data_IF_417516582932
#
_entry.id   IF_417516582932
#
_cell.length_a   1.000
_cell.length_b   1.000
_cell.length_c   1.000
_cell.angle_alpha   90.00
_cell.angle_beta   90.00
_cell.angle_gamma   90.00
#
_symmetry.space_group_name_H-M   'P 1'
#
loop_
_entity.id
_entity.type
_entity.pdbx_description
1 polymer ?
#
# COMPACT_ATOMS: atom_id res chain seq x y z
N UNK A 1 -10.06 10.80 -0.88
CA UNK A 1 -9.81 11.52 0.72
C UNK A 1 -8.21 12.31 1.08
N UNK A 2 -8.64 13.11 1.37
CA UNK A 2 -7.41 14.40 1.86
C UNK A 2 -7.14 13.65 3.07
N UNK A 3 -5.32 13.99 3.56
CA UNK A 3 -4.64 13.36 4.57
C UNK A 3 -5.91 13.46 6.29
N UNK A 4 -6.73 14.92 6.36
CA UNK A 4 -7.00 15.16 7.36
C UNK A 4 -8.24 14.09 7.53
N UNK A 5 -8.91 14.14 6.17
CA UNK A 5 -10.13 12.79 6.10
C UNK A 5 -10.02 11.22 6.86
N UNK A 6 -8.51 10.99 6.56
CA UNK A 6 -7.78 9.85 6.67
C UNK A 6 -7.79 9.97 8.29
N UNK A 7 -6.95 10.97 9.06
CA UNK A 7 -6.71 11.44 10.38
C UNK A 7 -8.01 11.10 10.85
N UNK A 8 -8.72 11.60 10.82
CA UNK A 8 -9.97 11.56 11.40
C UNK A 8 -10.84 10.54 11.32
N UNK A 9 -10.71 9.48 10.32
CA UNK A 9 -11.28 8.30 10.85
C UNK A 9 -10.68 7.72 11.47
N UNK A 10 -9.02 7.58 11.41
CA UNK A 10 -7.96 6.86 12.27
C UNK A 10 -8.48 7.57 13.87
N UNK A 11 -8.69 8.80 14.10
CA UNK A 11 -8.93 9.28 15.28
C UNK A 11 -10.44 8.71 15.66
N UNK A 12 -10.93 8.58 15.21
CA UNK A 12 -12.78 8.14 15.51
C UNK A 12 -12.70 6.76 15.65
N UNK A 13 -11.40 5.93 15.29
CA UNK A 13 -11.73 4.64 15.49
C UNK A 13 -10.80 4.10 16.53
N UNK A 14 -9.98 5.03 16.95
CA UNK A 14 -8.93 5.38 18.24
C UNK A 14 -10.12 5.55 19.53
N UNK A 15 -10.67 6.55 19.43
CA UNK A 15 -11.60 7.27 20.59
C UNK A 15 -12.35 6.39 20.66
N UNK A 16 -12.68 5.21 20.08
CA UNK A 16 -13.95 4.52 19.88
C UNK A 16 -13.46 2.90 21.02
N UNK A 17 -12.47 3.02 20.52
CA UNK A 17 -11.58 1.80 21.52
C UNK A 17 -11.11 2.05 23.00
N UNK A 18 -10.61 3.66 22.57
CA UNK A 18 -10.04 3.93 24.41
C UNK A 18 -11.04 4.67 25.20
N UNK A 19 -12.09 5.17 24.75
CA UNK A 19 -12.96 5.30 25.56
C UNK A 19 -13.93 4.59 26.86
N UNK A 20 -14.44 3.49 26.06
CA UNK A 20 -14.49 2.43 26.82
C UNK A 20 -13.77 1.69 27.94
N UNK A 21 -12.45 2.07 27.38
CA UNK A 21 -11.28 1.48 28.36
C UNK A 21 -11.01 2.45 29.49
N UNK A 22 -11.35 2.99 29.19
CA UNK A 22 -11.16 4.26 30.94
C UNK A 22 -11.27 3.55 32.07
N UNK A 23 -9.66 3.25 32.74
CA UNK A 23 -9.74 2.87 33.80
C UNK A 23 -10.46 3.36 34.77
N UNK A 24 -11.27 2.69 35.70
CA UNK A 24 -11.75 3.28 37.17
C UNK A 24 -13.71 3.10 37.11
N UNK A 25 -13.97 2.88 38.04
CA UNK A 25 -15.10 2.56 37.99
C UNK A 25 -15.95 3.87 38.65
N UNK A 26 -15.52 5.05 38.79
CA UNK A 26 -16.39 6.09 38.88
C UNK A 26 -15.28 7.39 38.20
N UNK A 27 -16.10 8.61 38.19
CA UNK A 27 -15.90 9.46 36.60
C UNK A 27 -14.49 10.27 37.30
N UNK A 28 -13.85 10.26 36.57
CA UNK A 28 -12.67 11.20 36.84
C UNK A 28 -12.59 11.69 35.18
N UNK A 29 -11.10 12.58 35.60
CA UNK A 29 -10.58 13.70 34.49
C UNK A 29 -10.87 13.22 32.74
N UNK A 30 -10.22 12.57 32.77
CA UNK A 30 -10.71 11.50 31.43
C UNK A 30 -12.28 11.43 31.08
N UNK A 31 -13.35 11.28 31.64
CA UNK A 31 -14.30 11.01 31.42
C UNK A 31 -15.09 12.46 31.46
N UNK A 32 -14.29 13.46 32.14
CA UNK A 32 -14.71 15.34 32.04
C UNK A 32 -14.16 15.56 30.20
N UNK A 33 -12.94 15.30 29.98
CA UNK A 33 -12.36 15.80 28.71
C UNK A 33 -12.89 15.28 27.58
N UNK A 34 -13.72 14.30 27.62
CA UNK A 34 -14.41 13.19 26.96
C UNK A 34 -15.96 14.01 26.64
N UNK A 35 -16.46 14.54 27.96
CA UNK A 35 -17.69 15.30 27.94
C UNK A 35 -17.15 16.74 27.22
N UNK A 36 -16.39 17.18 27.59
CA UNK A 36 -15.54 18.57 26.68
C UNK A 36 -15.90 18.84 25.13
N UNK A 37 -15.19 17.48 24.94
CA UNK A 37 -14.91 16.81 23.47
C UNK A 37 -16.02 16.88 22.84
N UNK A 38 -17.01 16.09 23.27
CA UNK A 38 -18.56 15.79 22.47
C UNK A 38 -19.26 17.25 22.53
N UNK A 39 -18.80 18.39 23.35
CA UNK A 39 -19.98 19.03 23.57
C UNK A 39 -19.18 20.52 22.42
N UNK A 40 -17.96 20.44 22.37
CA UNK A 40 -17.30 21.34 21.41
C UNK A 40 -17.56 20.73 20.04
N UNK A 41 -17.79 19.29 19.87
CA UNK A 41 -18.14 19.10 18.33
C UNK A 41 -19.44 18.89 18.08
N UNK A 42 -20.61 19.38 19.04
CA UNK A 42 -22.22 19.27 18.70
C UNK A 42 -22.73 20.68 19.37
N UNK A 43 -21.10 21.19 19.19
CA UNK A 43 -21.70 23.19 19.18
C UNK A 43 -22.67 23.25 20.44
N UNK A 44 -22.22 22.32 21.47
CA UNK A 44 -23.54 22.48 22.51
C UNK A 44 -22.39 23.82 23.80
N UNK A 45 -23.27 24.32 25.00
CA UNK A 45 -22.73 25.05 25.90
C UNK A 45 -21.34 24.04 26.75
N UNK A 46 -20.20 24.93 27.08
CA UNK A 46 -19.80 24.47 28.14
C UNK A 46 -20.16 23.44 29.44
N UNK A 47 -19.34 22.57 29.74
CA UNK A 47 -20.47 22.02 30.77
C UNK A 47 -20.60 22.62 32.21
N UNK A 48 -21.25 22.84 32.63
CA UNK A 48 -21.64 23.37 34.36
C UNK A 48 -20.62 22.71 35.57
N UNK A 49 -19.98 23.79 36.33
CA UNK A 49 -19.34 23.07 37.27
C UNK A 49 -19.67 21.71 38.01
N UNK A 50 -21.00 22.52 38.47
CA UNK A 50 -22.09 21.03 39.52
C UNK A 50 -22.38 20.15 38.44
N UNK A 51 -21.76 19.55 37.34
CA UNK A 51 -22.33 18.81 36.25
C UNK A 51 -21.61 17.71 36.28
N UNK A 52 -22.26 16.64 36.28
CA UNK A 52 -21.04 15.05 36.09
C UNK A 52 -20.94 15.24 34.42
N UNK A 53 -19.79 14.66 34.02
CA UNK A 53 -19.63 14.38 32.51
C UNK A 53 -20.54 13.33 32.22
N UNK A 54 -21.11 13.48 30.93
CA UNK A 54 -22.15 13.01 29.94
C UNK A 54 -23.31 13.46 30.79
N UNK A 55 -23.91 14.14 32.11
CA UNK A 55 -25.37 14.00 31.91
C UNK A 55 -25.38 15.60 31.06
N UNK A 56 -26.86 15.03 30.66
CA UNK A 56 -27.45 16.24 30.15
C UNK A 56 -26.99 16.40 28.36
N UNK A 57 -26.29 15.13 28.05
CA UNK A 57 -25.62 15.08 26.36
C UNK A 57 -26.02 13.71 26.31
N UNK A 58 -26.15 12.61 27.22
CA UNK A 58 -26.68 11.14 26.80
C UNK A 58 -27.32 10.52 27.73
N UNK A 59 -28.41 10.27 27.56
CA UNK A 59 -29.63 9.33 28.56
C UNK A 59 -28.85 8.53 29.51
N UNK A 60 -29.06 8.94 30.64
CA UNK A 60 -28.96 7.98 32.02
C UNK A 60 -28.67 6.99 31.45
N UNK A 61 -27.74 6.42 32.27
CA UNK A 61 -27.14 4.80 32.26
C UNK A 61 -26.05 5.20 33.80
N UNK A 62 -25.60 3.51 33.42
CA UNK A 62 -24.38 3.44 34.48
C UNK A 62 -23.24 3.83 33.52
N UNK A 63 -21.93 4.19 34.35
CA UNK A 63 -20.44 4.95 33.39
C UNK A 63 -19.73 3.52 32.29
N UNK A 64 -20.01 2.32 32.33
CA UNK A 64 -19.22 1.58 31.47
C UNK A 64 -20.64 2.20 30.14
N UNK A 65 -21.62 2.06 30.17
CA UNK A 65 -22.63 2.79 29.08
C UNK A 65 -22.53 3.67 29.09
N UNK A 66 -22.38 4.40 29.66
CA UNK A 66 -22.24 5.96 28.96
C UNK A 66 -20.43 6.38 28.17
N UNK A 67 -19.89 5.54 29.02
CA UNK A 67 -18.23 5.61 28.17
C UNK A 67 -18.76 4.88 26.64
N UNK A 68 -19.07 3.68 26.41
CA UNK A 68 -19.76 3.16 25.13
C UNK A 68 -20.40 4.04 23.89
N UNK A 69 -21.76 4.56 24.91
CA UNK A 69 -22.50 5.80 24.02
C UNK A 69 -21.51 7.25 23.70
N UNK A 70 -20.61 7.71 24.58
CA UNK A 70 -19.95 8.79 24.36
C UNK A 70 -19.10 8.08 23.41
N UNK A 71 -18.45 7.03 22.85
CA UNK A 71 -17.54 6.54 22.31
C UNK A 71 -18.14 6.45 21.07
N UNK A 72 -19.56 5.66 20.84
CA UNK A 72 -19.93 5.79 19.55
C UNK A 72 -20.58 7.11 18.70
N UNK A 73 -20.92 8.19 19.69
CA UNK A 73 -21.09 9.53 19.54
C UNK A 73 -19.81 10.13 18.50
N UNK A 74 -18.75 10.14 19.34
CA UNK A 74 -16.97 10.51 18.90
C UNK A 74 -17.16 9.70 17.50
N UNK A 75 -17.35 8.36 17.74
CA UNK A 75 -17.36 8.08 16.38
C UNK A 75 -17.95 8.30 14.81
N UNK A 76 -18.90 8.88 15.26
CA UNK A 76 -20.12 9.34 14.62
C UNK A 76 -19.85 10.62 14.07
N UNK A 77 -19.78 11.71 14.86
CA UNK A 77 -19.31 12.97 14.93
C UNK A 77 -17.68 13.50 14.01
N UNK A 78 -16.28 12.92 14.20
CA UNK A 78 -15.08 13.39 14.09
C UNK A 78 -15.01 13.21 12.40
N UNK A 79 -15.72 11.73 11.86
CA UNK A 79 -15.51 12.10 10.33
C UNK A 79 -16.48 13.27 9.73
N UNK A 80 -17.33 13.78 10.48
CA UNK A 80 -18.53 14.64 9.57
C UNK A 80 -17.98 16.36 9.95
N UNK A 81 -16.59 16.46 10.82
CA UNK A 81 -16.08 17.66 11.07
C UNK A 81 -15.79 18.07 9.93
N UNK A 82 -16.21 19.76 9.68
CA UNK A 82 -16.12 20.50 8.53
C UNK A 82 -14.66 20.49 7.85
N UNK A 83 -14.30 20.48 6.47
CA UNK A 83 -12.88 19.87 6.14
C UNK A 83 -12.37 21.78 6.20
N UNK A 84 -11.98 22.01 6.94
CA UNK A 84 -11.07 23.02 7.13
C UNK A 84 -9.76 23.23 8.18
N UNK A 85 -8.79 23.39 7.03
CA UNK A 85 -7.32 23.09 7.82
C UNK A 85 -7.17 24.06 9.10
N UNK A 86 -6.48 23.22 10.13
CA UNK A 86 -5.65 23.60 11.10
C UNK A 86 -7.48 23.75 12.25
N UNK A 87 -8.59 23.28 12.01
CA UNK A 87 -9.21 23.20 12.56
C UNK A 87 -9.03 23.31 14.18
N UNK A 88 -9.29 23.78 15.06
CA UNK A 88 -9.93 23.96 16.41
C UNK A 88 -10.05 22.58 17.22
N UNK A 89 -11.14 22.08 16.15
CA UNK A 89 -11.79 20.19 16.43
C UNK A 89 -10.79 19.46 16.55
N UNK A 90 -9.69 19.55 15.52
CA UNK A 90 -8.80 18.44 15.32
C UNK A 90 -8.03 18.70 16.26
N UNK A 91 -7.08 19.66 16.98
CA UNK A 91 -6.49 19.90 17.97
C UNK A 91 -7.02 18.98 19.38
N UNK A 92 -8.45 19.51 19.35
CA UNK A 92 -9.08 18.92 20.96
C UNK A 92 -9.11 17.42 21.15
N UNK A 93 -9.25 16.81 19.41
CA UNK A 93 -9.37 15.52 19.34
C UNK A 93 -7.55 14.93 19.67
N UNK A 94 -7.06 15.22 19.29
CA UNK A 94 -5.48 15.01 19.07
C UNK A 94 -4.91 15.39 20.65
N UNK A 95 -5.02 15.89 21.41
CA UNK A 95 -4.78 16.40 22.92
C UNK A 95 -5.51 15.29 23.43
N UNK A 96 -6.93 15.27 23.04
CA UNK A 96 -7.34 13.85 24.19
C UNK A 96 -6.48 12.78 24.02
N UNK A 97 -6.83 12.10 22.43
CA UNK A 97 -5.98 11.15 22.10
C UNK A 97 -4.96 10.84 22.90
N UNK A 98 -4.09 12.02 23.11
CA UNK A 98 -2.58 11.84 23.67
C UNK A 98 -2.95 11.16 25.51
N UNK A 99 -3.37 12.30 25.91
CA UNK A 99 -4.14 12.06 27.17
C UNK A 99 -4.69 11.13 27.41
N UNK A 100 -5.86 10.16 26.82
CA UNK A 100 -5.48 8.44 27.26
C UNK A 100 -5.04 7.74 26.98
N UNK A 101 -4.01 8.03 25.99
CA UNK A 101 -2.77 7.08 25.49
C UNK A 101 -1.25 7.29 26.54
N UNK A 102 -1.93 8.62 27.58
CA UNK A 102 -0.60 8.73 28.14
C UNK A 102 0.64 9.34 27.63
N UNK A 103 0.29 10.10 26.36
CA UNK A 103 1.70 10.84 25.15
C UNK A 103 2.15 12.37 25.89
N UNK A 104 3.28 12.51 25.53
CA UNK A 104 3.59 14.01 25.52
C UNK A 104 2.85 14.55 24.47
N UNK A 105 2.47 15.83 25.08
CA UNK A 105 1.76 17.09 24.60
C UNK A 105 2.48 17.48 22.50
N UNK A 106 1.62 17.72 22.55
CA UNK A 106 1.74 17.82 20.85
C UNK A 106 2.86 19.26 20.49
N UNK A 107 3.86 18.71 19.66
CA UNK A 107 4.66 19.78 20.10
C UNK A 107 4.55 21.08 19.33
N UNK A 108 4.95 22.06 20.11
CA UNK A 108 4.23 23.24 19.08
C UNK A 108 4.79 23.60 17.73
N UNK A 109 3.55 23.76 16.72
CA UNK A 109 3.73 24.49 15.40
C UNK A 109 3.79 23.01 14.54
N UNK A 110 3.22 22.14 15.41
CA UNK A 110 2.84 20.81 14.45
C UNK A 110 1.23 20.46 14.01
N UNK A 111 0.53 20.33 12.96
CA UNK A 111 -0.10 19.96 12.82
C UNK A 111 -0.86 19.09 13.80
N UNK A 112 -2.23 19.27 14.04
CA UNK A 112 -3.15 18.13 14.73
C UNK A 112 -3.27 16.64 13.73
N UNK A 113 -2.69 15.67 14.63
CA UNK A 113 -2.42 14.18 14.49
C UNK A 113 -1.28 14.05 13.87
N UNK A 114 -0.14 14.59 13.57
CA UNK A 114 1.53 14.43 13.56
C UNK A 114 1.47 13.71 14.84
N UNK A 115 2.54 12.28 14.34
CA UNK A 115 3.28 11.42 15.61
C UNK A 115 1.94 10.88 16.01
N UNK A 116 0.64 11.05 16.67
CA UNK A 116 -0.35 10.31 16.87
C UNK A 116 -0.88 9.06 16.25
N UNK A 117 -1.11 8.72 15.36
CA UNK A 117 -1.04 7.64 14.43
C UNK A 117 0.59 7.17 13.70
N UNK A 118 1.22 6.35 14.46
CA UNK A 118 2.19 5.43 14.09
C UNK A 118 1.96 5.49 12.10
N UNK A 119 2.75 6.19 11.34
CA UNK A 119 2.15 5.16 9.86
C UNK A 119 2.55 3.60 10.75
N UNK A 120 1.61 3.07 10.10
CA UNK A 120 1.47 1.52 10.56
C UNK A 120 2.48 0.43 10.33
N UNK A 121 3.47 0.79 9.66
CA UNK A 121 4.67 0.51 9.12
C UNK A 121 6.01 0.80 9.45
N UNK A 122 6.39 1.74 10.35
CA UNK A 122 7.66 2.63 10.97
C UNK A 122 8.95 1.09 10.99
N UNK A 123 8.71 -0.02 11.15
CA UNK A 123 9.59 -0.57 11.23
C UNK A 123 9.99 -1.01 9.84
N UNK A 124 8.92 -1.55 8.83
CA UNK A 124 8.59 -1.64 7.26
C UNK A 124 9.54 -0.85 6.65
N UNK A 125 9.58 0.16 6.55
CA UNK A 125 9.60 1.92 6.15
C UNK A 125 11.18 1.77 7.07
N UNK A 126 11.90 1.48 7.99
CA UNK A 126 12.85 1.90 8.63
C UNK A 126 13.95 0.41 7.90
N UNK A 127 13.32 -0.58 7.38
CA UNK A 127 13.57 -1.44 6.54
C UNK A 127 13.79 -1.79 4.94
N UNK A 128 12.89 -1.05 4.68
CA UNK A 128 12.96 -0.36 3.19
C UNK A 128 14.09 1.22 3.16
N UNK A 129 13.69 1.87 3.87
CA UNK A 129 14.88 2.63 3.78
C UNK A 129 16.54 1.95 3.84
N UNK A 130 16.66 1.06 5.42
CA UNK A 130 17.82 0.36 5.21
C UNK A 130 18.45 -0.36 3.54
N UNK A 131 17.79 -1.41 2.97
CA UNK A 131 17.72 -1.62 2.03
C UNK A 131 18.13 -0.75 0.65
N UNK A 132 17.37 0.53 0.74
CA UNK A 132 17.54 1.60 -0.20
C UNK A 132 18.83 1.71 0.05
N UNK A 133 19.67 2.29 0.89
CA UNK A 133 20.45 2.69 1.49
C UNK A 133 21.75 1.74 0.85
N UNK A 134 21.22 0.09 1.24
CA UNK A 134 22.65 -0.12 0.93
C UNK A 134 22.52 -0.75 -0.79
N UNK A 135 21.38 -0.31 -1.62
CA UNK A 135 21.13 0.04 -3.20
C UNK A 135 21.77 1.15 -3.10
N UNK A 136 21.97 2.12 -2.76
CA UNK A 136 22.43 3.38 -3.45
C UNK A 136 23.86 3.43 -3.38
N UNK A 137 24.32 3.11 -2.07
CA UNK A 137 25.84 2.71 -1.92
C UNK A 137 26.17 1.74 -2.72
N UNK A 138 25.47 0.89 -3.21
CA UNK A 138 26.22 0.27 -3.70
C UNK A 138 26.07 0.33 -5.11
N UNK A 139 25.48 1.64 -5.86
CA UNK A 139 25.58 1.97 -7.25
C UNK A 139 27.32 3.21 -7.32
N UNK A 140 27.25 3.58 -6.08
CA UNK A 140 28.81 4.37 -5.96
C UNK A 140 29.76 3.54 -6.43
N UNK A 141 30.23 4.02 -8.03
CA UNK A 141 31.25 3.04 -8.88
C UNK A 141 32.56 4.32 -8.43
N UNK A 142 32.35 5.33 -8.04
CA UNK A 142 33.88 6.03 -8.00
C UNK A 142 35.07 5.58 -7.47
N UNK A 143 36.21 5.59 -7.97
CA UNK A 143 37.30 4.84 -6.86
C UNK A 143 37.91 5.76 -5.92
N UNK A 144 37.20 6.72 -6.21
CA UNK A 144 37.93 7.83 -4.77
C UNK A 144 36.68 8.67 -3.85
N UNK A 145 37.10 8.77 -2.50
CA UNK A 145 36.42 9.35 -1.69
C UNK A 145 35.51 10.37 -2.28
N UNK A 146 34.28 10.57 -2.05
CA UNK A 146 33.39 11.99 -2.65
C UNK A 146 32.52 12.51 -1.87
N UNK A 147 31.28 13.04 -2.15
CA UNK A 147 30.55 13.66 -0.64
C UNK A 147 29.68 13.17 -0.12
N UNK A 148 29.31 11.70 -0.98
CA UNK A 148 28.56 10.71 -0.15
C UNK A 148 29.24 9.72 0.68
N UNK A 149 30.37 9.14 0.48
CA UNK A 149 31.17 8.84 1.32
C UNK A 149 31.21 9.24 2.78
N UNK A 150 31.30 10.90 2.86
CA UNK A 150 31.44 10.99 3.90
C UNK A 150 30.14 11.39 4.79
N UNK A 151 29.14 11.44 3.62
CA UNK A 151 27.76 11.65 4.27
C UNK A 151 27.04 10.57 5.17
N UNK A 152 27.43 9.08 4.29
CA UNK A 152 27.52 7.59 4.78
C UNK A 152 28.21 7.40 6.16
N UNK A 153 29.35 7.66 6.34
CA UNK A 153 30.50 7.78 7.62
C UNK A 153 29.69 8.12 8.77
N UNK A 154 29.08 9.77 8.22
CA UNK A 154 28.32 10.74 9.81
C UNK A 154 26.95 10.03 10.06
N UNK A 155 26.17 9.88 8.90
CA UNK A 155 25.52 8.62 9.46
C UNK A 155 25.31 7.84 10.25
N UNK A 156 26.42 6.70 10.33
CA UNK A 156 26.65 5.50 10.95
C UNK A 156 27.30 5.83 12.39
N UNK A 157 27.79 7.00 12.40
CA UNK A 157 27.95 7.76 13.60
C UNK A 157 27.31 7.82 14.47
N UNK A 158 26.11 9.14 13.64
CA UNK A 158 25.33 9.60 14.55
C UNK A 158 24.14 8.09 15.11
N UNK A 159 23.56 7.45 14.03
CA UNK A 159 22.57 6.43 14.11
C UNK A 159 23.72 5.44 15.74
N UNK A 160 24.69 5.16 15.59
CA UNK A 160 25.79 4.55 16.77
C UNK A 160 25.59 5.27 18.52
N UNK A 161 25.58 6.40 17.88
CA UNK A 161 26.39 7.31 19.16
C UNK A 161 27.50 7.92 18.95
N UNK A 162 28.27 7.45 18.00
CA UNK A 162 29.59 8.35 17.87
C UNK A 162 29.48 9.83 18.07
N UNK A 163 30.84 10.49 18.14
CA UNK A 163 31.00 11.49 17.79
C UNK A 163 31.43 11.69 15.78
N UNK A 164 30.57 12.78 15.59
CA UNK A 164 31.24 13.04 13.71
C UNK A 164 32.98 13.15 13.83
N UNK A 165 33.11 12.14 12.96
CA UNK A 165 34.84 12.50 12.41
C UNK A 165 35.10 14.01 11.90
N UNK A 166 36.50 14.07 12.52
CA UNK A 166 37.59 15.67 12.28
C UNK A 166 37.46 15.76 10.85
N UNK A 167 37.59 16.76 10.23
CA UNK A 167 37.14 17.14 8.69
C UNK A 167 38.41 16.34 8.22
N UNK A 168 39.94 16.16 8.44
CA UNK A 168 40.87 15.92 8.13
C UNK A 168 40.96 14.37 8.45
N UNK A 169 40.05 13.72 8.88
CA UNK A 169 40.22 12.43 8.23
C UNK A 169 39.11 11.61 7.48
N UNK A 170 39.43 10.41 6.60
CA UNK A 170 38.84 10.51 5.54
C UNK A 170 37.79 9.60 6.06
N UNK A 171 37.12 9.07 5.43
CA UNK A 171 35.51 8.59 5.75
C UNK A 171 35.48 7.32 5.49
N UNK A 172 34.98 6.70 6.56
CA UNK A 172 35.62 5.07 7.00
C UNK A 172 36.62 4.79 8.09
N UNK A 173 36.95 5.92 8.02
CA UNK A 173 38.18 5.65 9.17
C UNK A 173 38.00 5.85 10.40
N UNK A 174 38.53 4.03 11.56
CA UNK A 174 38.06 4.10 12.75
C UNK A 174 36.79 3.88 12.48
N UNK A 175 35.70 3.47 11.96
CA UNK A 175 34.70 2.83 12.18
C UNK A 175 34.99 1.32 11.74
N UNK A 176 36.03 0.74 10.97
CA UNK A 176 36.16 -0.16 10.59
C UNK A 176 37.41 -0.29 9.46
N UNK A 177 38.31 -1.79 9.77
CA UNK A 177 38.94 -1.75 8.51
C UNK A 177 39.11 -2.30 6.98
N UNK A 178 38.87 -2.05 6.18
CA UNK A 178 38.85 -2.66 4.62
C UNK A 178 40.12 -2.52 3.92
N UNK A 179 40.55 -3.62 3.48
CA UNK A 179 41.70 -3.44 1.95
C UNK A 179 41.37 -2.33 0.83
N UNK A 180 40.38 -1.87 0.62
CA UNK A 180 39.80 -0.73 -0.31
C UNK A 180 38.64 -0.07 0.25
N UNK A 181 38.74 0.73 -0.89
CA UNK A 181 36.76 2.25 -1.03
C UNK A 181 36.04 0.76 -1.35
N UNK A 182 35.82 0.22 -1.99
CA UNK A 182 34.85 -0.92 -2.75
C UNK A 182 34.05 -1.71 -1.26
N UNK A 183 35.31 -2.00 -0.53
CA UNK A 183 35.03 -3.41 0.59
C UNK A 183 34.75 -2.22 1.81
N UNK A 184 34.90 -0.82 2.16
CA UNK A 184 34.75 0.26 3.01
C UNK A 184 33.39 0.16 3.06
N UNK A 185 32.88 0.36 1.56
CA UNK A 185 31.17 0.52 1.17
C UNK A 185 30.22 -0.24 1.23
N UNK A 186 30.69 -1.44 1.31
CA UNK A 186 29.92 -2.99 1.49
C UNK A 186 29.75 -3.16 3.01
N UNK A 187 31.03 -2.62 3.67
CA UNK A 187 30.71 -2.89 5.26
C UNK A 187 29.81 -1.84 5.89
N UNK A 188 29.99 -0.27 5.22
CA UNK A 188 29.20 0.67 5.37
C UNK A 188 27.58 0.05 5.39
N UNK A 189 27.59 -0.20 4.25
CA UNK A 189 25.93 -0.58 3.61
C UNK A 189 25.54 -1.73 4.60
N UNK A 190 26.02 -2.76 4.91
CA UNK A 190 25.57 -3.53 5.77
C UNK A 190 25.36 -3.59 7.27
N UNK A 191 26.50 -2.14 7.92
CA UNK A 191 25.63 -1.68 9.32
C UNK A 191 24.91 -0.55 9.10
N UNK A 192 24.47 0.28 8.18
CA UNK A 192 23.62 0.70 8.31
C UNK A 192 21.83 0.40 7.86
N UNK A 193 22.30 -1.48 7.16
CA UNK A 193 21.14 -2.19 7.00
C UNK A 193 20.77 -2.76 8.86
N UNK A 194 21.83 -2.95 9.29
CA UNK A 194 21.84 -3.79 10.75
C UNK A 194 21.23 -2.41 11.52
N UNK A 195 22.30 -0.83 11.40
CA UNK A 195 21.95 -0.02 12.99
C UNK A 195 20.11 0.72 12.47
N UNK A 196 19.65 0.72 11.24
CA UNK A 196 18.40 1.08 11.13
C UNK A 196 17.35 0.30 11.01
N UNK A 197 17.54 -1.04 10.93
CA UNK A 197 16.51 -2.46 11.28
C UNK A 197 16.61 -2.31 12.80
N UNK A 198 17.67 -1.84 13.65
CA UNK A 198 17.77 -2.05 15.15
C UNK A 198 17.22 -0.81 15.71
N UNK A 199 17.02 0.45 14.79
CA UNK A 199 15.90 1.42 15.97
C UNK A 199 14.92 1.47 16.08
N UNK A 200 14.22 1.21 17.38
CA UNK A 200 13.39 0.66 18.01
C UNK A 200 12.64 2.59 18.04
N UNK A 201 11.50 2.51 19.24
CA UNK A 201 10.69 3.44 19.71
C UNK A 201 9.94 4.39 18.01
N UNK A 202 9.22 5.37 18.27
CA UNK A 202 8.34 6.09 17.72
C UNK A 202 9.53 6.73 16.28
N UNK A 203 9.07 8.04 15.23
CA UNK A 203 9.79 8.24 14.54
C UNK A 203 10.97 9.42 15.06
N UNK A 204 12.43 9.06 15.00
CA UNK A 204 12.80 10.33 15.88
C UNK A 204 14.16 11.00 14.84
N UNK A 205 14.80 11.88 15.75
CA UNK A 205 15.95 12.55 15.02
C UNK A 205 16.94 11.37 13.90
N UNK A 206 16.91 10.57 14.17
CA UNK A 206 17.49 9.66 13.57
C UNK A 206 17.10 9.00 12.19
N UNK A 207 15.78 8.97 12.13
CA UNK A 207 14.69 8.81 10.93
C UNK A 207 15.05 9.69 10.31
N UNK A 208 15.17 10.88 10.47
CA UNK A 208 14.97 12.61 9.74
C UNK A 208 16.42 12.11 8.88
N UNK A 209 17.78 11.89 10.13
CA UNK A 209 18.61 11.74 9.02
C UNK A 209 18.89 10.83 7.96
N UNK A 210 18.03 9.20 8.30
CA UNK A 210 18.14 8.53 7.25
C UNK A 210 17.44 8.82 5.96
N UNK A 211 16.38 9.74 6.02
CA UNK A 211 15.88 9.88 5.05
C UNK A 211 16.56 11.09 4.22
N UNK A 212 16.90 11.68 5.30
CA UNK A 212 17.61 13.23 4.08
C UNK A 212 18.77 12.31 3.63
N UNK A 213 19.48 12.01 4.30
CA UNK A 213 20.90 10.64 3.37
C UNK A 213 20.13 9.93 2.09
N UNK A 214 18.83 9.63 2.49
CA UNK A 214 18.58 8.71 0.89
C UNK A 214 17.77 9.82 -0.07
N UNK A 215 17.50 10.54 0.31
CA UNK A 215 16.85 11.40 -0.72
C UNK A 215 18.29 12.26 -1.48
N UNK A 216 19.46 12.84 -0.73
CA UNK A 216 20.47 13.58 -1.22
C UNK A 216 21.18 12.53 -2.33
N UNK A 217 21.39 11.17 -1.59
CA UNK A 217 22.01 9.77 -2.19
C UNK A 217 21.42 9.50 -3.77
N UNK A 218 20.22 9.94 -3.86
CA UNK A 218 19.33 9.70 -5.09
C UNK A 218 18.60 11.02 -5.92
N UNK A 219 19.18 12.25 -5.61
CA UNK A 219 18.91 13.38 -5.85
C UNK A 219 17.48 14.18 -5.78
N UNK A 220 16.52 13.62 -4.93
CA UNK A 220 14.68 13.79 -4.54
C UNK A 220 14.98 15.50 -3.81
N UNK A 221 14.35 15.68 -4.02
CA UNK A 221 13.68 17.32 -3.12
C UNK A 221 13.81 16.89 -1.54
N UNK A 222 14.15 17.47 -0.63
CA UNK A 222 14.09 17.62 0.92
C UNK A 222 12.90 17.50 1.08
N UNK A 223 12.48 16.70 2.10
CA UNK A 223 11.54 16.37 2.86
C UNK A 223 10.68 17.82 3.54
N UNK A 224 9.94 17.79 3.09
CA UNK A 224 8.92 19.31 3.49
C UNK A 224 8.88 19.06 4.97
N UNK A 225 8.49 20.06 5.84
CA UNK A 225 8.96 20.69 6.98
C UNK A 225 7.74 20.03 7.92
N UNK A 226 6.15 19.61 6.81
CA UNK A 226 5.12 18.59 7.64
C UNK A 226 5.49 17.30 7.39
N UNK A 227 5.53 17.15 6.67
CA UNK A 227 6.03 15.64 6.51
C UNK A 227 6.79 14.73 7.43
N UNK A 228 5.89 13.29 8.16
CA UNK A 228 7.07 12.78 9.02
C UNK A 228 8.06 11.76 7.98
N UNK A 229 9.33 11.49 8.79
CA UNK A 229 10.31 10.77 7.81
C UNK A 229 9.77 9.69 7.49
N UNK A 230 10.74 9.71 5.67
CA UNK A 230 10.49 8.73 4.95
C UNK A 230 8.60 9.05 4.63
N UNK A 231 7.96 9.82 4.54
CA UNK A 231 6.87 9.91 4.16
C UNK A 231 7.08 10.82 2.60
N UNK A 232 6.25 10.00 1.17
CA UNK A 232 6.65 10.03 0.00
C UNK A 232 7.77 9.37 -0.88
N UNK A 233 8.93 8.75 0.03
CA UNK A 233 10.05 7.79 0.14
C UNK A 233 9.43 6.32 0.04
N UNK A 234 8.17 6.59 0.35
CA UNK A 234 7.57 4.82 0.95
C UNK A 234 6.35 4.69 1.19
N UNK A 235 5.23 4.14 0.70
CA UNK A 235 3.82 4.08 0.78
C UNK A 235 3.72 3.79 2.12
N UNK A 236 2.51 4.15 3.07
CA UNK A 236 2.31 3.82 3.75
C UNK A 236 1.66 2.35 4.35
N UNK A 237 1.69 1.74 5.44
CA UNK A 237 0.78 0.30 5.73
C UNK A 237 -0.38 0.56 5.61
N UNK A 238 -1.12 1.82 5.63
CA UNK A 238 -2.56 1.51 5.50
C UNK A 238 -3.13 1.85 3.67
N UNK A 239 -1.65 2.01 3.10
CA UNK A 239 -1.94 1.83 1.74
C UNK A 239 -1.11 0.58 1.42
N UNK A 240 -0.71 -0.57 1.85
CA UNK A 240 0.01 -1.40 1.95
C UNK A 240 -1.09 -3.06 2.66
N UNK A 241 -1.92 -2.22 3.48
CA UNK A 241 -2.35 -3.62 4.10
C UNK A 241 -3.99 -3.57 3.75
N UNK A 242 -4.65 -2.57 3.16
CA UNK A 242 -5.67 -2.53 1.95
C UNK A 242 -5.95 -2.00 0.78
N UNK A 243 -4.63 -1.73 -0.18
CA UNK A 243 -4.76 -1.33 -0.84
C UNK A 243 -3.39 -1.67 -1.97
N UNK A 244 -2.53 -2.66 -1.89
CA UNK A 244 -1.64 -3.61 -2.53
C UNK A 244 -2.59 -4.55 -3.07
N UNK A 245 -3.52 -5.40 -2.17
CA UNK A 245 -4.03 -6.97 -3.13
C UNK A 245 -5.22 -7.11 -2.87
N UNK A 246 -6.00 -7.58 -3.65
CA UNK A 246 -7.66 -7.43 -3.65
C UNK A 246 -7.81 -8.46 -2.52
N UNK A 247 -8.94 -8.47 -1.95
CA UNK A 247 -9.35 -9.52 -1.01
C UNK A 247 -10.44 -10.55 -1.98
N UNK A 248 -10.34 -11.74 -0.87
CA UNK A 248 -11.97 -12.26 -1.56
C UNK A 248 -13.22 -11.84 -1.46
N UNK A 249 -13.55 -10.59 -0.74
CA UNK A 249 -14.74 -10.11 -0.79
C UNK A 249 -14.90 -9.14 -1.82
N UNK A 250 -13.99 -8.60 -1.88
CA UNK A 250 -13.70 -7.63 -3.18
C UNK A 250 -13.07 -8.04 -4.51
N UNK A 251 -12.77 -9.51 -4.71
CA UNK A 251 -13.21 -10.31 -5.88
C UNK A 251 -14.30 -10.45 -5.86
N UNK A 252 -15.20 -11.19 -4.96
CA UNK A 252 -16.67 -11.95 -4.86
C UNK A 252 -17.35 -10.80 -5.35
N UNK A 253 -17.69 -9.61 -4.89
CA UNK A 253 -18.05 -8.29 -5.04
C UNK A 253 -17.93 -7.93 -7.08
N UNK A 254 -16.70 -8.34 -7.31
CA UNK A 254 -16.77 -7.77 -8.98
C UNK A 254 -17.04 -9.03 -9.64
N UNK A 255 -16.84 -9.64 -9.30
CA UNK A 255 -17.27 -11.41 -9.77
C UNK A 255 -18.42 -12.10 -9.17
N UNK A 256 -19.66 -12.06 -9.05
CA UNK A 256 -20.83 -12.37 -8.01
C UNK A 256 -21.67 -13.51 -8.39
N UNK A 257 -20.77 -13.92 -9.92
CA UNK A 257 -21.67 -15.05 -10.57
C UNK A 257 -21.09 -16.27 -10.27
N UNK A 258 -19.00 -15.80 -10.08
CA UNK A 258 -18.28 -17.02 -9.70
C UNK A 258 -18.47 -17.58 -8.49
N UNK A 259 -18.12 -18.86 -9.05
CA UNK A 259 -17.63 -20.17 -7.81
C UNK A 259 -16.61 -19.37 -6.16
N UNK A 260 -17.54 -19.04 -5.56
CA UNK A 260 -16.86 -18.50 -4.29
C UNK A 260 -15.15 -19.21 -3.86
N UNK A 261 -15.20 -20.16 -3.51
CA UNK A 261 -13.94 -21.22 -3.28
C UNK A 261 -13.00 -21.27 -4.62
N UNK A 262 -13.29 -20.91 -5.93
CA UNK A 262 -12.38 -20.42 -7.53
C UNK A 262 -11.53 -19.14 -6.93
N UNK A 263 -12.55 -18.39 -6.42
CA UNK A 263 -12.05 -16.83 -7.00
C UNK A 263 -10.87 -17.16 -5.78
N UNK A 264 -11.13 -17.90 -4.60
CA UNK A 264 -10.16 -17.76 -3.60
C UNK A 264 -8.76 -18.79 -3.90
N UNK A 265 -8.86 -19.84 -4.78
CA UNK A 265 -7.76 -20.26 -5.29
C UNK A 265 -7.12 -19.20 -5.96
N UNK A 266 -7.71 -18.56 -6.97
CA UNK A 266 -7.14 -17.46 -7.97
C UNK A 266 -6.39 -16.22 -7.67
N UNK A 267 -7.34 -15.61 -6.51
CA UNK A 267 -6.73 -14.61 -5.39
C UNK A 267 -5.35 -14.58 -5.42
N UNK A 268 -4.55 -15.75 -4.72
CA UNK A 268 -3.04 -14.95 -4.08
C UNK A 268 -2.28 -15.17 -5.51
N UNK A 269 -2.99 -15.81 -6.57
CA UNK A 269 -1.93 -15.45 -8.22
C UNK A 269 -2.35 -14.08 -8.70
N UNK A 270 -3.54 -13.55 -8.57
CA UNK A 270 -3.85 -12.58 -9.29
C UNK A 270 -2.98 -11.33 -8.68
N UNK A 271 -2.82 -11.69 -7.04
CA UNK A 271 -2.63 -10.27 -6.30
C UNK A 271 -0.93 -10.67 -6.68
N UNK A 272 -0.67 -11.44 -6.90
CA UNK A 272 0.93 -11.62 -7.20
C UNK A 272 1.62 -11.24 -8.48
N UNK A 273 0.60 -11.48 -9.56
CA UNK A 273 0.82 -11.28 -11.16
C UNK A 273 0.49 -9.73 -11.08
N UNK A 274 -0.72 -8.97 -10.55
CA UNK A 274 -0.27 -7.61 -10.26
C UNK A 274 0.31 -6.70 -9.89
N UNK A 275 1.17 -6.83 -8.53
CA UNK A 275 2.29 -6.82 -8.00
C UNK A 275 3.19 -6.92 -9.42
N UNK A 276 3.70 -7.86 -9.54
CA UNK A 276 4.85 -8.35 -10.72
C UNK A 276 5.20 -7.83 -11.62
N UNK A 277 3.50 -6.87 -12.20
CA UNK A 277 3.51 -6.57 -13.48
C UNK A 277 2.85 -5.28 -12.85
N UNK A 278 3.44 -4.20 -12.27
CA UNK A 278 3.24 -3.40 -11.97
C UNK A 278 1.52 -2.27 -12.14
N UNK A 279 0.81 -3.65 -12.01
CA UNK A 279 -0.74 -3.36 -11.94
C UNK A 279 -1.28 -3.07 -10.43
N UNK A 280 -0.37 -1.61 -9.66
CA UNK A 280 -0.99 -1.45 -8.71
C UNK A 280 -1.68 -0.71 -8.18
N UNK A 281 -1.76 0.58 -9.00
CA UNK A 281 -3.12 1.22 -8.74
C UNK A 281 -5.04 0.72 -8.86
N UNK A 282 -5.82 1.57 -7.75
CA UNK A 282 -7.15 1.01 -7.63
C UNK A 282 -7.60 0.97 -9.54
N UNK A 283 -7.22 1.77 -10.25
CA UNK A 283 -8.10 2.23 -11.40
C UNK A 283 -7.15 0.76 -12.34
N UNK A 284 -6.17 1.19 -12.39
CA UNK A 284 -5.28 0.03 -13.10
C UNK A 284 -6.05 -2.09 -12.67
N UNK A 285 -5.90 -1.86 -11.64
CA UNK A 285 -6.42 -3.39 -10.86
C UNK A 285 -8.24 -3.37 -11.34
N UNK A 286 -8.68 -2.18 -11.31
CA UNK A 286 -10.06 -2.48 -11.77
C UNK A 286 -10.57 -2.04 -13.24
N UNK A 287 -9.59 -1.84 -14.33
CA UNK A 287 -9.53 -2.22 -15.48
C UNK A 287 -8.80 -3.90 -15.62
N UNK A 288 -8.12 -4.09 -15.28
CA UNK A 288 -7.43 -5.98 -15.74
C UNK A 288 -8.39 -6.45 -15.04
N UNK A 289 -8.90 -6.44 -13.85
CA UNK A 289 -9.76 -7.42 -13.36
C UNK A 289 -11.48 -7.54 -14.24
N UNK A 290 -11.17 -6.46 -14.64
CA UNK A 290 -12.56 -6.46 -16.20
C UNK A 290 -12.42 -7.16 -17.12
N UNK A 291 -11.59 -6.87 -17.81
CA UNK A 291 -11.04 -7.47 -18.56
C UNK A 291 -10.62 -9.46 -18.49
N UNK A 292 -10.36 -9.75 -17.15
CA UNK A 292 -10.03 -10.94 -17.33
C UNK A 292 -11.18 -11.95 -16.18
N UNK A 293 -12.06 -10.42 -16.00
CA UNK A 293 -13.15 -11.21 -15.76
C UNK A 293 -14.40 -11.28 -16.77
N UNK A 294 -13.85 -10.32 -17.80
CA UNK A 294 -15.13 -11.28 -19.14
C UNK A 294 -14.28 -12.26 -19.82
N UNK A 295 -13.07 -12.66 -20.33
CA UNK A 295 -12.40 -13.49 -20.90
C UNK A 295 -12.40 -14.76 -20.30
N UNK A 296 -12.60 -14.58 -18.88
CA UNK A 296 -12.73 -16.33 -18.47
C UNK A 296 -14.11 -16.84 -17.76
N UNK A 297 -14.90 -15.86 -18.12
CA UNK A 297 -16.74 -16.25 -17.94
C UNK A 297 -16.62 -16.01 -16.45
N UNK A 298 -16.08 -14.69 -16.20
CA UNK A 298 -16.23 -13.95 -14.81
C UNK A 298 -15.80 -15.12 -13.70
N UNK A 299 -14.05 -15.26 -14.19
CA UNK A 299 -13.13 -16.25 -13.74
C UNK A 299 -13.83 -17.64 -13.31
N UNK A 300 -14.40 -18.14 -14.29
CA UNK A 300 -15.62 -19.73 -14.00
C UNK A 300 -14.41 -20.65 -15.15
N UNK A 301 -13.46 -20.02 -15.29
CA UNK A 301 -12.70 -20.89 -16.43
C UNK A 301 -11.66 -20.30 -16.78
N UNK A 302 -10.19 -21.49 -16.93
CA UNK A 302 -8.77 -20.81 -17.32
C UNK A 302 -8.89 -21.22 -18.57
N UNK A 303 -9.96 -22.34 -19.37
CA UNK A 303 -9.58 -22.66 -20.74
C UNK A 303 -10.85 -22.88 -20.95
N UNK A 304 -10.56 -22.51 -22.56
CA UNK A 304 -11.84 -21.99 -23.46
C UNK A 304 -12.85 -23.46 -23.59
N UNK A 305 -13.97 -23.58 -23.85
CA UNK A 305 -14.91 -24.73 -23.65
C UNK A 305 -14.63 -25.46 -25.15
N UNK A 306 -14.00 -24.62 -26.30
CA UNK A 306 -14.61 -25.12 -27.07
C UNK A 306 -13.08 -26.43 -27.75
N UNK A 307 -13.47 -26.73 -28.64
CA UNK A 307 -12.09 -28.09 -28.62
C UNK A 307 -10.81 -27.63 -29.27
N UNK A 308 -10.76 -26.76 -29.67
CA UNK A 308 -9.61 -25.44 -30.62
C UNK A 308 -9.32 -26.04 -32.11
N UNK A 309 -10.24 -27.19 -32.27
CA UNK A 309 -10.15 -28.13 -34.03
C UNK A 309 -10.10 -26.91 -34.75
N UNK A 310 -10.48 -25.97 -34.52
CA UNK A 310 -10.97 -24.44 -35.42
C UNK A 310 -9.92 -23.98 -35.66
N UNK A 311 -8.69 -24.19 -34.86
CA UNK A 311 -7.56 -23.44 -35.08
C UNK A 311 -6.34 -24.15 -35.83
N UNK A 312 -6.96 -25.19 -35.73
CA UNK A 312 -6.00 -26.28 -36.78
C UNK A 312 -5.35 -25.39 -38.42
N UNK A 313 -4.09 -25.52 -38.31
CA UNK A 313 -3.50 -25.18 -39.87
C UNK A 313 -3.34 -23.32 -39.90
N UNK A 314 -4.30 -23.00 -38.80
CA UNK A 314 -3.83 -21.42 -38.55
C UNK A 314 -2.65 -20.53 -38.68
N UNK A 315 -1.87 -20.36 -39.83
CA UNK A 315 -0.69 -19.67 -40.11
C UNK A 315 -0.25 -18.80 -39.01
N UNK A 316 -1.23 -17.62 -38.85
CA UNK A 316 -1.54 -16.39 -38.52
C UNK A 316 -1.32 -16.64 -36.73
N UNK A 317 -1.48 -17.63 -36.17
CA UNK A 317 -1.20 -18.27 -34.94
C UNK A 317 0.32 -19.09 -34.65
N UNK A 318 0.25 -19.42 -35.45
CA UNK A 318 1.23 -20.40 -36.15
C UNK A 318 1.00 -22.28 -35.78
N UNK A 319 -0.07 -22.48 -36.57
CA UNK A 319 -0.10 -23.81 -36.07
C UNK A 319 0.05 -24.60 -37.18
N UNK A 320 1.24 -25.03 -37.45
CA UNK A 320 1.60 -25.25 -39.14
C UNK A 320 1.68 -26.73 -38.87
N UNK A 321 2.23 -27.68 -37.48
CA UNK A 321 2.13 -28.88 -37.39
C UNK A 321 0.62 -29.84 -36.73
N UNK A 322 0.58 -31.14 -37.32
CA UNK A 322 -1.11 -31.42 -37.04
C UNK A 322 -1.13 -31.79 -35.75
N UNK A 323 -2.48 -31.54 -35.38
CA UNK A 323 -2.98 -31.28 -34.28
C UNK A 323 -2.30 -30.00 -33.28
N UNK A 324 -1.84 -28.50 -34.04
CA UNK A 324 -1.46 -28.04 -33.03
C UNK A 324 -2.86 -27.14 -32.79
N UNK A 325 -3.93 -26.92 -33.02
CA UNK A 325 -5.03 -26.29 -33.20
C UNK A 325 -5.96 -26.96 -31.85
N UNK A 326 -5.84 -28.46 -31.74
CA UNK A 326 -6.41 -28.33 -30.10
C UNK A 326 -5.35 -28.72 -28.90
N UNK A 327 -4.21 -28.88 -29.65
CA UNK A 327 -2.55 -28.49 -28.85
C UNK A 327 -2.89 -27.45 -28.15
N UNK A 328 -2.64 -26.32 -28.42
CA UNK A 328 -2.52 -24.58 -28.15
C UNK A 328 -3.71 -23.91 -28.47
N UNK A 329 -5.05 -24.44 -28.05
CA UNK A 329 -6.66 -23.96 -28.16
C UNK A 329 -6.29 -22.96 -26.74
N UNK A 330 -7.72 -22.39 -26.65
CA UNK A 330 -7.39 -20.97 -25.84
C UNK A 330 -7.13 -21.57 -24.34
N UNK A 331 -6.14 -20.77 -23.34
CA UNK A 331 -5.99 -20.78 -21.96
C UNK A 331 -5.44 -19.48 -21.27
N UNK A 332 -5.50 -19.86 -20.43
CA UNK A 332 -5.56 -19.20 -19.11
C UNK A 332 -6.45 -17.55 -19.17
N UNK A 333 -6.37 -16.46 -18.40
CA UNK A 333 -7.52 -16.05 -17.91
C UNK A 333 -7.50 -14.62 -19.15
N UNK A 334 -6.62 -14.51 -20.43
CA UNK A 334 -6.58 -13.67 -21.37
C UNK A 334 -6.83 -14.52 -22.78
N UNK A 335 -6.77 -15.63 -22.76
CA UNK A 335 -7.33 -16.90 -23.88
C UNK A 335 -6.16 -16.58 -24.63
N UNK A 336 -4.91 -17.12 -24.17
CA UNK A 336 -3.51 -17.26 -24.93
C UNK A 336 -3.83 -18.42 -25.73
N UNK A 337 -3.86 -18.41 -27.32
CA UNK A 337 -4.37 -19.35 -28.39
C UNK A 337 -3.45 -19.21 -29.20
N UNK A 338 -2.92 -20.41 -29.91
CA UNK A 338 -1.62 -20.61 -30.89
C UNK A 338 -0.35 -20.89 -30.27
N UNK A 339 0.17 -22.06 -31.46
CA UNK A 339 1.66 -22.40 -30.98
C UNK A 339 2.36 -21.25 -30.90
N UNK A 340 2.28 -20.03 -31.15
CA UNK A 340 3.40 -19.20 -32.02
C UNK A 340 3.17 -17.91 -30.41
N UNK A 341 2.19 -18.11 -30.02
CA UNK A 341 2.04 -17.24 -28.67
C UNK A 341 1.81 -18.13 -27.32
N UNK A 342 2.02 -19.00 -27.69
CA UNK A 342 2.67 -20.32 -26.02
C UNK A 342 3.75 -20.06 -26.26
N UNK A 343 4.46 -20.23 -27.36
CA UNK A 343 5.76 -20.02 -27.33
C UNK A 343 6.93 -18.80 -26.91
N UNK A 344 5.54 -17.50 -27.12
CA UNK A 344 6.18 -16.47 -26.64
C UNK A 344 6.21 -15.96 -25.27
N UNK A 345 4.97 -16.59 -24.64
CA UNK A 345 4.53 -16.33 -23.69
C UNK A 345 5.26 -17.70 -22.38
N UNK A 346 5.50 -18.70 -22.76
CA UNK A 346 6.50 -19.43 -22.53
C UNK A 346 7.82 -19.02 -22.42
N UNK A 347 8.69 -18.56 -23.03
CA UNK A 347 9.70 -17.63 -23.16
C UNK A 347 9.82 -16.74 -22.01
N UNK A 348 8.64 -16.30 -22.03
CA UNK A 348 8.72 -14.74 -21.03
C UNK A 348 8.08 -15.24 -19.21
N UNK A 349 7.91 -16.07 -19.40
CA UNK A 349 7.32 -16.75 -18.00
C UNK A 349 8.73 -17.79 -17.71
N UNK A 350 9.54 -18.37 -18.36
CA UNK A 350 10.64 -19.33 -17.91
C UNK A 350 9.93 -20.55 -18.14
N UNK A 351 8.95 -21.10 -18.69
CA UNK A 351 8.11 -22.30 -18.88
C UNK A 351 8.00 -23.26 -20.11
N UNK A 352 8.32 -23.88 -20.15
CA UNK A 352 8.20 -24.67 -21.12
C UNK A 352 6.43 -25.10 -21.98
N UNK A 353 5.83 -24.42 -22.47
CA UNK A 353 4.57 -24.35 -22.89
C UNK A 353 4.62 -24.60 -24.36
N UNK A 354 5.25 -25.27 -24.82
CA UNK A 354 5.52 -26.22 -26.20
C UNK A 354 5.12 -27.27 -26.10
N UNK A 355 6.01 -28.07 -24.98
CA UNK A 355 5.89 -29.25 -25.21
C UNK A 355 4.63 -29.49 -23.60
N UNK A 356 4.83 -28.62 -22.68
CA UNK A 356 3.59 -28.77 -21.94
C UNK A 356 2.39 -27.40 -21.86
N UNK A 357 1.90 -27.54 -22.98
CA UNK A 357 0.68 -26.48 -23.27
C UNK A 357 -0.72 -26.45 -21.92
N UNK A 358 -0.75 -27.55 -21.61
CA UNK A 358 -2.01 -27.36 -20.30
C UNK A 358 -1.49 -26.63 -19.16
N UNK A 359 -0.34 -26.16 -19.20
CA UNK A 359 -0.04 -25.76 -17.81
C UNK A 359 -0.68 -24.73 -17.75
N UNK A 360 -1.15 -23.79 -18.93
CA UNK A 360 -1.10 -22.29 -18.95
C UNK A 360 -2.91 -22.31 -18.68
N UNK A 361 -3.70 -23.44 -17.79
CA UNK A 361 -4.95 -23.48 -17.85
C UNK A 361 -4.66 -23.88 -15.94
N UNK A 362 -3.31 -23.98 -15.59
CA UNK A 362 -3.01 -24.06 -13.59
C UNK A 362 -3.13 -22.70 -13.27
N UNK A 363 -4.05 -22.32 -12.20
CA UNK A 363 -4.25 -20.99 -11.58
C UNK A 363 -2.91 -20.18 -11.54
N UNK A 364 -1.98 -20.55 -11.51
CA UNK A 364 -0.94 -19.69 -11.26
C UNK A 364 -0.27 -18.86 -12.97
N UNK A 365 0.04 -19.81 -13.94
CA UNK A 365 0.18 -19.57 -14.78
C UNK A 365 -0.88 -19.14 -15.82
N UNK A 366 -1.86 -19.04 -15.07
CA UNK A 366 -3.21 -18.17 -16.02
C UNK A 366 -3.33 -16.60 -15.38
N UNK A 367 -2.87 -16.80 -14.24
CA UNK A 367 -2.88 -15.23 -13.70
C UNK A 367 -1.80 -14.81 -14.55
N UNK A 368 -0.45 -15.13 -14.05
CA UNK A 368 0.98 -14.74 -14.95
C UNK A 368 0.68 -14.40 -16.45
N UNK A 369 0.04 -15.48 -17.63
CA UNK A 369 -0.19 -14.69 -19.05
C UNK A 369 -1.11 -13.96 -19.16
N UNK A 370 -2.24 -13.35 -17.94
CA UNK A 370 -2.64 -11.84 -18.26
C UNK A 370 -2.04 -11.00 -17.73
N UNK A 371 -0.94 -10.99 -16.76
CA UNK A 371 -0.13 -9.95 -16.33
C UNK A 371 0.70 -9.93 -17.96
N UNK A 372 1.42 -11.02 -18.26
CA UNK A 372 2.57 -10.78 -19.34
C UNK A 372 1.75 -10.04 -20.34
N UNK A 373 0.80 -10.51 -20.83
CA UNK A 373 -0.13 -9.73 -22.12
C UNK A 373 -0.42 -8.35 -21.93
N UNK A 374 -0.70 -7.73 -20.24
CA UNK A 374 -0.81 -6.63 -20.10
C UNK A 374 0.20 -5.75 -20.48
N UNK A 375 1.14 -6.54 -19.46
CA UNK A 375 2.26 -5.58 -19.38
C UNK A 375 2.99 -5.44 -20.88
N UNK A 376 3.20 -6.26 -21.66
CA UNK A 376 3.53 -6.42 -23.18
C UNK A 376 3.37 -5.55 -24.28
N UNK A 377 1.83 -5.25 -23.85
CA UNK A 377 0.99 -4.54 -24.99
C UNK A 377 0.48 -3.34 -23.76
N UNK A 378 1.47 -2.55 -23.21
CA UNK A 378 1.69 -1.25 -22.40
C UNK A 378 0.06 -0.86 -21.48
N UNK A 379 -0.58 -1.76 -21.34
CA UNK A 379 -1.95 -1.71 -21.34
C UNK A 379 -2.47 -0.48 -20.38
N UNK A 380 -1.43 -0.68 -18.71
CA UNK A 380 -1.37 0.41 -17.86
C UNK A 380 -1.76 1.62 -18.02
N UNK A 381 -1.02 2.06 -19.40
CA UNK A 381 -1.10 3.35 -19.46
C UNK A 381 -2.39 4.14 -20.28
N UNK A 382 -3.07 2.86 -20.61
CA UNK A 382 -4.94 2.83 -21.25
C UNK A 382 -5.23 3.02 -19.71
N UNK A 383 -5.06 2.09 -19.05
CA UNK A 383 -6.27 2.05 -17.86
C UNK A 383 -5.44 3.29 -16.71
N UNK A 384 -4.81 4.14 -16.74
CA UNK A 384 -4.41 5.34 -16.32
C UNK A 384 -5.04 6.62 -16.99
N UNK A 385 -5.35 6.28 -17.87
CA UNK A 385 -6.71 7.16 -18.61
C UNK A 385 -7.69 6.79 -18.39
N UNK A 386 -8.40 5.88 -17.98
CA UNK A 386 -9.35 5.34 -17.43
C UNK A 386 -10.14 4.50 -18.81
N UNK A 387 -9.33 4.37 -20.26
CA UNK A 387 -9.60 3.93 -21.51
C UNK A 387 -10.11 2.81 -21.51
N UNK A 388 -10.86 2.44 -21.26
CA UNK A 388 -11.80 1.13 -21.71
C UNK A 388 -11.72 0.49 -23.12
N UNK A 389 -12.28 1.57 -23.41
CA UNK A 389 -12.60 1.13 -25.34
C UNK A 389 -11.29 1.12 -25.78
N UNK A 390 -10.09 1.62 -25.74
CA UNK A 390 -8.86 1.27 -26.34
C UNK A 390 -8.31 -0.06 -25.71
N UNK A 391 -8.16 -0.03 -24.47
CA UNK A 391 -7.64 -2.23 -23.73
C UNK A 391 -8.47 -2.70 -24.28
N UNK A 392 -10.32 -2.35 -24.39
CA UNK A 392 -10.97 -3.64 -25.06
C UNK A 392 -10.77 -3.73 -26.57
N UNK A 393 -10.12 -2.84 -27.66
CA UNK A 393 -9.77 -3.36 -28.85
C UNK A 393 -8.10 -3.78 -28.95
N UNK A 394 -7.71 -3.17 -27.82
CA UNK A 394 -6.25 -4.19 -27.82
C UNK A 394 -6.27 -5.93 -27.40
N UNK A 395 -7.35 -5.65 -26.57
CA UNK A 395 -7.30 -7.14 -26.30
C UNK A 395 -8.11 -8.13 -27.40
N UNK A 396 -9.36 -7.72 -27.67
CA UNK A 396 -10.59 -8.66 -28.64
C UNK A 396 -10.08 -7.86 -30.04
N UNK A 397 -9.26 -7.05 -30.09
CA UNK A 397 -9.55 -6.64 -31.98
C UNK A 397 -10.41 -5.68 -32.29
N UNK A 398 -11.81 -5.67 -31.36
CA UNK A 398 -12.60 -5.10 -31.77
C UNK A 398 -13.34 -4.22 -30.18
N UNK A 399 -14.51 -4.38 -30.77
CA UNK A 399 -15.69 -3.85 -29.29
C UNK A 399 -16.60 -4.76 -28.88
N UNK A 400 -16.38 -6.42 -28.89
CA UNK A 400 -17.48 -7.60 -28.67
C UNK A 400 -17.01 -7.43 -27.00
N UNK A 401 -17.99 -7.86 -26.23
CA UNK A 401 -18.33 -7.80 -25.11
C UNK A 401 -18.04 -6.70 -24.32
N UNK A 402 -18.10 -5.23 -24.82
CA UNK A 402 -17.80 -3.77 -24.29
C UNK A 402 -18.55 -3.65 -23.27
N UNK A 403 -19.42 -3.81 -22.87
CA UNK A 403 -21.22 -3.49 -22.46
C UNK A 403 -20.93 -4.08 -21.61
N UNK A 404 -20.18 -5.61 -20.73
CA UNK A 404 -20.18 -6.43 -20.21
C UNK A 404 -18.80 -6.63 -19.34
N UNK A 405 -17.43 -6.21 -20.11
CA UNK A 405 -16.20 -5.10 -19.28
C UNK A 405 -17.17 -4.05 -18.72
N UNK A 406 -17.54 -2.80 -19.35
CA UNK A 406 -17.79 -1.47 -18.75
C UNK A 406 -18.65 -2.46 -17.57
N UNK A 407 -19.74 -3.27 -17.52
CA UNK A 407 -20.33 -3.63 -15.91
C UNK A 407 -19.09 -4.22 -14.79
N UNK A 408 -18.38 -5.09 -15.34
CA UNK A 408 -17.17 -5.54 -14.60
C UNK A 408 -16.14 -4.12 -14.01
N UNK A 409 -15.86 -3.30 -14.77
CA UNK A 409 -15.34 -2.32 -14.58
C UNK A 409 -16.19 -1.53 -13.66
N UNK A 410 -17.47 -0.95 -13.84
CA UNK A 410 -17.86 -0.49 -13.25
C UNK A 410 -18.52 -0.94 -11.70
N UNK A 411 -18.37 -2.09 -11.12
CA UNK A 411 -18.28 -2.95 -9.95
C UNK A 411 -16.62 -2.95 -9.47
N UNK A 412 -16.22 -2.74 -10.25
CA UNK A 412 -14.79 -3.19 -9.49
C UNK A 412 -14.18 -1.48 -8.77
N UNK A 413 -14.48 -0.19 -9.98
CA UNK A 413 -14.52 1.04 -9.20
C UNK A 413 -15.08 0.99 -8.04
N UNK A 414 -16.38 1.00 -7.63
CA UNK A 414 -17.46 0.88 -6.88
C UNK A 414 -16.49 -0.21 -5.76
N UNK A 415 -16.31 -0.73 -5.72
CA UNK A 415 -15.29 -1.68 -4.89
C UNK A 415 -14.10 -1.27 -4.30
N UNK A 416 -13.99 -0.40 -5.45
CA UNK A 416 -12.08 0.32 -4.94
C UNK A 416 -12.43 1.75 -4.13
N UNK A 417 -13.78 2.14 -4.72
CA UNK A 417 -13.97 3.93 -3.90
C UNK A 417 -13.64 5.02 -4.56
N UNK A 418 -13.39 4.41 -6.15
CA UNK A 418 -12.72 5.18 -7.08
C UNK A 418 -14.13 5.49 -8.28
#
# INVERSE_FOLDING_TARGET
MKQVEIWRSQAAATLAFLVPKIVGDTINEKDGLVDDLMRVLNNLPARPEERQPYAGILPAADLPTWRRRAALTLQASVPKIPDVEGSVFDGAIDDLIRFLRNLPARPTGRSPYSGLFPAADLATWRKQAAQTLVALIGKIVDPKYNSADGRIDDLIRVISGLTLRPISRKPYEGLYQAPNLTEYRKLAARRLDQLITALRDDFNAKDVLVDSTIRILNNLPPRQLDQEPYEGLYPRAVEVITFGFITQEQLSAIAPYSQRDRLEKLLPHLNTTMQRYAITTPLRKAHFLAQVGHESDGFNTNEEYASGADYEGRRDLGNTQAGDGVRFKGRGLIQVTGRANYADCGRALAVDLINNPRRLGDFDLACLSAGWYWDTRKLNNHADRDDILTITKIINGGTNGLADRQSYLARAKRVFGI
#
